data_IF_344356468067
#
_entry.id   IF_344356468067
#
_cell.length_a   1.000
_cell.length_b   1.000
_cell.length_c   1.000
_cell.angle_alpha   90.00
_cell.angle_beta   90.00
_cell.angle_gamma   90.00
#
_symmetry.space_group_name_H-M   'P 1'
#
loop_
_entity.id
_entity.type
_entity.pdbx_description
1 polymer ?
#
# COMPACT_ATOMS: atom_id res chain seq x y z
N UNK A 1 16.64 -37.83 -1.56
CA UNK A 1 15.63 -37.64 -0.88
C UNK A 1 16.46 -36.11 -0.62
N UNK A 2 16.72 -35.19 -0.78
CA UNK A 2 17.59 -33.89 -0.59
C UNK A 2 17.55 -33.80 0.74
N UNK A 3 18.32 -33.47 1.36
CA UNK A 3 18.07 -32.99 2.77
C UNK A 3 17.22 -31.56 2.81
N UNK A 4 15.77 -31.61 3.53
CA UNK A 4 15.43 -30.34 3.94
C UNK A 4 16.20 -29.44 4.17
N UNK A 5 16.43 -28.46 3.86
CA UNK A 5 17.61 -26.80 4.12
C UNK A 5 16.59 -26.54 5.89
N UNK A 6 17.37 -26.83 6.63
CA UNK A 6 16.83 -26.21 7.80
C UNK A 6 16.81 -24.74 8.16
N UNK A 7 16.19 -23.80 7.67
CA UNK A 7 16.01 -22.57 7.81
C UNK A 7 15.88 -22.30 9.42
N UNK A 8 16.57 -21.27 10.00
CA UNK A 8 16.27 -20.65 10.88
C UNK A 8 15.01 -20.40 11.46
N UNK A 9 14.67 -20.63 12.73
CA UNK A 9 13.33 -20.22 13.30
C UNK A 9 13.11 -18.60 13.13
N UNK A 10 12.28 -18.08 12.62
CA UNK A 10 11.46 -16.42 12.92
C UNK A 10 11.79 -15.69 13.83
N UNK A 11 12.49 -14.74 13.76
CA UNK A 11 13.02 -14.10 14.77
C UNK A 11 12.13 -13.45 15.21
N UNK A 12 11.49 -13.35 16.87
CA UNK A 12 10.61 -12.72 17.42
C UNK A 12 10.78 -11.56 18.40
N UNK A 13 11.08 -10.05 17.18
CA UNK A 13 11.29 -9.03 18.45
C UNK A 13 10.02 -8.37 18.48
N UNK A 14 9.92 -8.02 20.11
CA UNK A 14 8.74 -6.69 19.57
C UNK A 14 9.39 -5.41 19.23
N UNK A 15 7.93 -4.63 18.95
CA UNK A 15 8.18 -3.95 17.96
C UNK A 15 9.31 -2.13 18.93
N UNK A 16 9.03 -2.45 20.05
CA UNK A 16 10.58 -1.77 21.09
C UNK A 16 11.38 -1.76 20.50
N UNK A 17 11.67 -3.50 21.19
CA UNK A 17 13.09 -4.23 20.31
C UNK A 17 13.53 -4.26 19.13
N UNK A 18 13.15 -4.41 17.93
CA UNK A 18 13.44 -3.89 16.65
C UNK A 18 13.63 -2.49 15.89
N UNK A 19 12.63 -1.61 16.89
CA UNK A 19 13.25 -0.04 16.87
C UNK A 19 14.26 0.07 17.70
N UNK A 20 14.87 -0.64 18.66
CA UNK A 20 16.09 -0.51 19.32
C UNK A 20 17.33 -0.52 18.19
N UNK A 21 16.91 -1.78 18.17
CA UNK A 21 18.29 -2.59 16.84
C UNK A 21 18.58 -1.47 16.10
N UNK A 22 17.13 -1.22 14.99
CA UNK A 22 17.25 -0.18 14.13
C UNK A 22 17.65 1.06 14.33
N UNK A 23 17.77 1.35 15.64
CA UNK A 23 18.38 2.85 15.74
C UNK A 23 20.06 2.48 16.04
N UNK A 24 20.20 1.21 16.25
CA UNK A 24 21.65 0.98 16.72
C UNK A 24 22.27 0.63 15.63
N UNK A 25 21.66 -0.05 14.64
CA UNK A 25 22.33 -0.34 12.94
C UNK A 25 22.67 0.58 12.63
N UNK A 26 21.90 1.98 12.49
CA UNK A 26 21.98 3.09 11.50
C UNK A 26 23.02 4.29 12.40
N UNK A 27 23.26 4.23 13.53
CA UNK A 27 23.70 4.70 14.31
C UNK A 27 22.92 5.69 14.95
N UNK A 28 22.27 5.81 15.44
CA UNK A 28 20.68 6.63 15.61
C UNK A 28 20.93 6.71 17.37
N UNK A 29 21.35 7.65 17.95
CA UNK A 29 21.35 7.98 19.79
C UNK A 29 19.96 8.19 19.79
N UNK A 30 19.10 8.97 19.21
CA UNK A 30 17.79 9.53 19.60
C UNK A 30 17.02 10.32 18.52
N UNK A 31 15.76 9.78 18.50
CA UNK A 31 14.88 10.19 17.56
C UNK A 31 14.25 11.51 18.02
N UNK A 32 13.85 12.65 17.47
CA UNK A 32 12.79 13.49 17.97
C UNK A 32 11.91 13.13 18.46
N UNK A 33 11.14 13.67 19.35
CA UNK A 33 9.89 13.14 20.21
C UNK A 33 8.34 13.31 18.69
N UNK A 34 8.07 12.68 18.87
CA UNK A 34 6.20 12.57 17.28
C UNK A 34 5.88 14.05 18.65
N UNK A 35 3.92 14.38 17.68
CA UNK A 35 3.62 15.04 18.21
C UNK A 35 2.48 14.71 19.13
N UNK A 36 1.78 15.18 20.01
CA UNK A 36 1.01 14.26 21.24
C UNK A 36 -0.79 14.94 20.73
N UNK A 37 -0.55 14.86 19.17
CA UNK A 37 -1.91 14.55 18.63
C UNK A 37 -2.67 15.66 19.04
N UNK A 38 -3.94 15.65 19.41
CA UNK A 38 -5.06 17.07 19.67
C UNK A 38 -4.83 18.08 20.66
N UNK A 39 -3.75 16.98 21.96
CA UNK A 39 -3.71 17.58 23.50
C UNK A 39 -3.24 19.13 23.56
N UNK A 40 -3.56 19.73 23.81
CA UNK A 40 -3.09 21.23 23.93
C UNK A 40 -2.42 21.34 25.01
N UNK A 41 -2.19 20.88 25.83
CA UNK A 41 -1.59 20.91 27.20
C UNK A 41 -0.31 20.74 26.81
N UNK A 42 -0.14 19.74 25.85
CA UNK A 42 1.18 18.57 25.48
C UNK A 42 2.30 20.28 24.97
N UNK A 43 3.67 19.68 25.50
CA UNK A 43 4.72 20.43 24.99
C UNK A 43 5.12 20.58 23.56
N UNK A 44 4.39 19.24 23.19
CA UNK A 44 4.68 18.94 21.76
C UNK A 44 3.25 18.86 20.82
N UNK A 45 2.21 19.41 21.32
CA UNK A 45 0.91 19.79 20.47
C UNK A 45 1.25 20.29 18.97
N UNK A 46 0.23 19.89 18.15
CA UNK A 46 0.21 19.36 16.69
C UNK A 46 -0.34 20.63 16.16
N UNK A 47 0.59 21.55 15.81
CA UNK A 47 0.80 22.61 15.08
C UNK A 47 -0.65 23.00 14.42
N UNK A 48 -1.98 24.13 14.08
CA UNK A 48 -3.28 24.18 13.69
C UNK A 48 -3.15 25.57 13.03
N UNK A 49 -2.30 26.22 13.58
CA UNK A 49 -1.93 27.84 13.12
C UNK A 49 -1.45 27.78 11.64
N UNK A 50 -2.05 28.31 10.53
CA UNK A 50 -1.46 28.28 9.06
C UNK A 50 -0.43 29.17 9.06
N UNK A 51 0.10 30.20 9.92
CA UNK A 51 0.85 31.67 9.65
C UNK A 51 2.46 30.67 9.76
N UNK A 52 2.33 29.19 10.77
CA UNK A 52 3.46 28.38 10.94
C UNK A 52 3.54 27.24 10.27
N UNK A 53 2.49 27.01 9.45
CA UNK A 53 2.65 25.97 8.65
C UNK A 53 3.82 26.00 7.48
N UNK A 54 4.32 26.77 7.49
CA UNK A 54 5.57 26.48 5.86
C UNK A 54 6.82 26.69 6.37
N UNK A 55 7.47 26.08 7.72
CA UNK A 55 8.91 26.55 8.30
C UNK A 55 9.84 26.06 7.03
N UNK A 56 9.49 25.11 6.34
CA UNK A 56 10.52 24.49 5.12
C UNK A 56 9.93 25.28 4.09
N UNK A 57 10.06 25.99 3.38
CA UNK A 57 9.35 26.39 2.41
C UNK A 57 9.83 25.94 0.85
N UNK A 58 11.10 25.69 1.27
CA UNK A 58 12.22 24.76 -0.24
C UNK A 58 12.02 23.84 -0.43
N UNK A 59 10.97 22.81 -0.95
CA UNK A 59 11.01 22.08 -1.65
C UNK A 59 11.74 21.37 -2.81
N UNK A 60 11.82 20.27 -2.92
CA UNK A 60 12.88 19.32 -4.34
C UNK A 60 11.71 19.80 -5.37
N UNK A 61 12.02 20.07 -6.38
CA UNK A 61 11.57 20.97 -7.50
C UNK A 61 11.81 19.33 -8.13
N UNK A 62 10.40 19.03 -8.66
CA UNK A 62 10.07 17.48 -9.51
C UNK A 62 10.52 17.54 -10.81
N UNK A 63 10.52 18.82 -11.11
CA UNK A 63 10.61 19.04 -12.52
C UNK A 63 12.55 19.36 -12.77
N UNK A 64 13.08 18.61 -11.94
CA UNK A 64 14.65 19.44 -12.09
C UNK A 64 15.28 17.49 -11.69
N UNK A 65 16.18 16.99 -12.47
CA UNK A 65 17.01 15.84 -12.39
C UNK A 65 17.79 16.12 -10.77
N UNK A 66 18.24 14.82 -10.52
CA UNK A 66 19.36 14.68 -9.23
C UNK A 66 20.52 15.85 -9.34
N UNK A 67 21.15 16.12 -10.63
CA UNK A 67 22.24 16.65 -11.09
C UNK A 67 21.92 18.56 -11.27
N UNK A 68 20.66 18.77 -11.08
CA UNK A 68 20.21 20.40 -11.18
C UNK A 68 19.61 20.33 -12.80
N UNK A 69 19.62 19.70 -13.73
CA UNK A 69 18.67 20.24 -15.11
C UNK A 69 17.73 19.68 -14.87
N UNK A 70 17.04 21.10 -15.68
CA UNK A 70 15.43 21.00 -15.81
C UNK A 70 15.40 20.06 -16.80
N UNK A 71 13.85 19.30 -16.52
CA UNK A 71 13.03 18.33 -17.42
C UNK A 71 12.06 19.30 -17.95
N UNK A 72 12.24 18.98 -19.61
CA UNK A 72 11.14 19.58 -20.36
C UNK A 72 10.57 19.13 -21.07
N UNK A 73 10.37 17.91 -21.06
CA UNK A 73 9.69 16.74 -21.61
C UNK A 73 8.59 15.59 -21.16
N UNK A 74 8.10 15.01 -21.71
CA UNK A 74 7.89 13.66 -21.32
C UNK A 74 8.59 12.70 -20.84
N UNK A 75 9.18 12.14 -21.82
CA UNK A 75 10.76 11.56 -22.40
C UNK A 75 11.42 11.87 -21.05
N UNK A 76 11.94 13.09 -20.91
CA UNK A 76 12.59 13.06 -19.73
C UNK A 76 12.18 12.75 -18.14
N UNK A 77 10.72 13.14 -18.60
CA UNK A 77 9.71 13.04 -16.91
C UNK A 77 9.88 11.38 -16.83
N UNK A 78 9.79 10.57 -17.55
CA UNK A 78 9.73 8.96 -17.09
C UNK A 78 11.20 9.07 -16.94
N UNK A 79 12.43 9.59 -16.78
CA UNK A 79 13.54 9.63 -16.87
C UNK A 79 13.48 10.28 -15.38
N UNK A 80 13.14 11.34 -15.17
CA UNK A 80 13.20 11.88 -14.00
C UNK A 80 12.09 10.65 -12.58
N UNK A 81 10.97 10.53 -13.12
CA UNK A 81 10.36 9.36 -12.04
C UNK A 81 10.90 8.12 -11.69
N UNK A 82 11.65 7.56 -12.65
CA UNK A 82 12.84 6.48 -12.10
C UNK A 82 13.54 7.17 -10.70
N UNK A 83 14.11 8.44 -10.81
CA UNK A 83 15.09 8.86 -9.87
C UNK A 83 13.93 9.04 -8.69
N UNK A 84 13.15 9.72 -8.94
CA UNK A 84 12.38 9.94 -7.81
C UNK A 84 11.67 8.92 -6.89
N UNK A 85 10.99 7.72 -7.43
CA UNK A 85 10.81 6.23 -7.02
C UNK A 85 12.32 5.64 -6.27
N UNK A 86 13.57 5.64 -6.79
CA UNK A 86 14.32 4.87 -6.61
C UNK A 86 14.60 5.91 -5.11
N UNK A 87 14.58 7.10 -5.10
CA UNK A 87 14.61 8.14 -3.82
C UNK A 87 13.70 7.62 -2.65
N UNK A 88 12.12 7.53 -3.27
CA UNK A 88 11.45 6.69 -2.19
C UNK A 88 11.69 5.19 -1.87
N UNK A 89 12.10 4.43 -2.37
CA UNK A 89 12.62 3.30 -2.24
C UNK A 89 13.51 2.91 -1.44
N UNK A 90 14.27 3.84 -1.46
CA UNK A 90 15.74 3.72 -0.92
C UNK A 90 15.40 4.70 0.78
N UNK A 91 14.76 5.62 0.50
CA UNK A 91 14.72 6.56 1.81
C UNK A 91 13.46 6.32 2.81
N UNK A 92 12.41 6.53 2.27
CA UNK A 92 11.12 5.92 2.27
C UNK A 92 10.17 4.94 2.69
N UNK A 93 9.93 4.39 1.62
CA UNK A 93 8.90 3.14 1.66
C UNK A 93 10.20 1.43 2.00
N UNK A 94 11.41 1.76 1.83
CA UNK A 94 11.95 0.63 1.22
C UNK A 94 12.22 -0.26 0.14
N UNK A 95 13.15 -1.01 -0.15
CA UNK A 95 13.50 -1.29 -1.83
C UNK A 95 12.33 -2.89 -1.90
N UNK A 96 11.50 -3.34 -2.19
CA UNK A 96 11.16 -4.42 -2.93
C UNK A 96 12.36 -5.36 -2.94
N UNK A 97 12.16 -7.03 -2.20
CA UNK A 97 13.08 -8.16 -2.78
C UNK A 97 13.33 -8.15 -4.39
N UNK A 98 14.42 -8.52 -4.91
CA UNK A 98 14.60 -8.68 -6.22
C UNK A 98 13.92 -10.12 -7.30
N UNK A 99 13.28 -10.84 -6.04
CA UNK A 99 12.36 -12.11 -6.55
C UNK A 99 11.16 -11.83 -5.41
N UNK A 100 9.85 -11.53 -5.92
CA UNK A 100 9.03 -11.54 -5.22
C UNK A 100 8.30 -12.87 -5.46
N UNK A 101 7.92 -13.67 -4.08
CA UNK A 101 7.37 -15.03 -4.18
C UNK A 101 5.77 -14.71 -4.81
N UNK A 102 5.52 -15.80 -5.79
CA UNK A 102 3.91 -15.90 -6.57
C UNK A 102 2.82 -16.13 -5.27
N UNK A 103 1.54 -15.12 -5.88
CA UNK A 103 1.01 -15.69 -4.87
C UNK A 103 -0.33 -16.76 -5.86
N UNK A 104 -1.38 -17.99 -5.40
CA UNK A 104 -1.78 -18.62 -5.72
C UNK A 104 -3.22 -18.21 -5.04
N UNK A 105 -3.98 -17.93 -5.97
CA UNK A 105 -5.46 -17.38 -5.47
C UNK A 105 -6.61 -18.94 -5.84
N UNK A 106 -7.49 -19.10 -5.04
CA UNK A 106 -8.10 -19.96 -4.17
C UNK A 106 -9.39 -19.30 -3.90
N UNK A 107 -10.89 -19.55 -4.47
CA UNK A 107 -12.18 -19.11 -4.29
C UNK A 107 -12.32 -19.96 -2.87
N UNK A 108 -12.92 -19.54 -1.67
CA UNK A 108 -13.00 -20.10 -0.45
C UNK A 108 -14.34 -20.64 -0.61
N UNK A 109 -15.53 -19.54 -0.72
CA UNK A 109 -16.58 -19.17 -0.87
C UNK A 109 -16.99 -18.28 -1.38
N UNK A 110 -18.92 -17.96 -2.16
CA UNK A 110 -19.57 -17.62 -2.52
C UNK A 110 -20.87 -17.29 -2.20
N UNK A 111 -21.26 -15.85 -2.08
CA UNK A 111 -22.28 -15.38 -1.72
C UNK A 111 -23.00 -14.72 -2.47
N UNK A 112 -24.32 -14.65 -2.82
CA UNK A 112 -24.99 -13.75 -4.06
C UNK A 112 -23.65 -13.82 -5.27
N UNK A 113 -23.51 -12.62 -5.28
CA UNK A 113 -22.68 -12.11 -6.57
C UNK A 113 -21.11 -11.82 -6.29
N UNK A 114 -20.91 -11.95 -4.60
CA UNK A 114 -18.77 -11.93 -3.95
C UNK A 114 -18.98 -13.09 -3.88
N UNK A 115 -17.53 -13.28 -4.28
CA UNK A 115 -16.49 -14.24 -3.71
C UNK A 115 -15.61 -13.98 -3.23
N UNK A 116 -15.27 -15.29 -2.10
CA UNK A 116 -14.20 -15.40 -1.10
C UNK A 116 -12.96 -15.56 -1.72
N UNK A 117 -11.97 -15.03 -1.64
CA UNK A 117 -10.65 -15.47 -2.36
C UNK A 117 -9.53 -15.50 -1.26
N UNK A 118 -8.36 -16.26 -0.92
CA UNK A 118 -7.77 -16.35 -0.52
C UNK A 118 -6.29 -16.42 -1.09
N UNK A 119 -5.40 -15.97 -1.43
CA UNK A 119 -4.20 -15.59 -1.88
C UNK A 119 -3.28 -16.51 -0.93
N UNK A 120 -2.98 -17.26 -1.03
CA UNK A 120 -1.38 -18.53 -0.49
C UNK A 120 -0.40 -17.88 -1.75
N UNK A 121 0.89 -17.16 -0.58
CA UNK A 121 1.79 -16.88 -1.07
C UNK A 121 3.16 -18.04 -0.94
N UNK A 122 3.62 -18.49 -1.84
CA UNK A 122 4.70 -19.16 -2.09
C UNK A 122 5.96 -19.28 -1.40
N UNK A 123 5.79 -20.00 -0.02
CA UNK A 123 6.93 -20.33 0.89
C UNK A 123 7.81 -21.12 0.83
N UNK A 124 8.08 -21.43 -0.43
CA UNK A 124 9.40 -22.88 -0.12
C UNK A 124 10.58 -21.58 -0.03
N UNK A 125 11.15 -20.37 -0.56
CA UNK A 125 12.28 -20.06 0.13
C UNK A 125 12.42 -20.37 1.67
N UNK A 126 10.95 -20.29 2.56
CA UNK A 126 11.03 -20.17 4.03
C UNK A 126 9.77 -20.73 4.42
N UNK A 127 10.24 -21.88 4.38
CA UNK A 127 8.08 -22.59 4.96
C UNK A 127 8.08 -22.30 6.29
N UNK A 128 8.66 -22.05 7.13
CA UNK A 128 8.53 -21.83 8.68
C UNK A 128 7.75 -20.49 8.39
N UNK A 129 6.98 -19.98 7.34
CA UNK A 129 6.23 -18.84 7.68
C UNK A 129 5.04 -18.92 6.83
N UNK A 130 3.59 -19.42 6.58
CA UNK A 130 2.97 -19.51 5.94
C UNK A 130 2.23 -17.90 5.63
N UNK A 131 2.03 -17.32 4.82
CA UNK A 131 1.33 -15.83 4.46
C UNK A 131 -0.02 -16.26 3.46
N UNK A 132 -1.34 -15.90 4.15
CA UNK A 132 -2.22 -16.07 3.17
C UNK A 132 -2.94 -14.04 3.88
N UNK A 133 -3.53 -14.18 1.88
CA UNK A 133 -3.64 -12.90 1.65
C UNK A 133 -5.49 -12.77 1.57
N UNK A 134 -6.35 -12.64 2.44
CA UNK A 134 -7.75 -12.51 2.22
C UNK A 134 -8.05 -11.37 1.44
N UNK A 135 -9.44 -12.27 0.48
CA UNK A 135 -9.56 -10.47 -0.53
C UNK A 135 -11.14 -11.10 -0.64
N UNK A 136 -12.45 -10.21 -1.07
CA UNK A 136 -13.56 -10.17 -1.24
C UNK A 136 -13.64 -9.39 -2.69
N UNK A 137 -14.23 -10.34 -3.67
CA UNK A 137 -14.59 -9.98 -5.26
C UNK A 137 -15.86 -9.46 -5.45
N UNK A 138 -16.44 -8.68 -5.62
CA UNK A 138 -17.93 -8.59 -5.59
C UNK A 138 -18.23 -7.60 -6.96
N UNK A 139 -18.86 -8.47 -7.75
CA UNK A 139 -18.94 -8.11 -9.34
C UNK A 139 -20.24 -7.58 -9.56
N UNK A 140 -20.98 -7.54 -10.94
CA UNK A 140 -22.58 -6.60 -11.00
C UNK A 140 -23.18 -8.05 -11.58
N UNK A 141 -24.31 -8.52 -11.33
CA UNK A 141 -24.90 -9.77 -10.95
C UNK A 141 -25.22 -9.85 -12.40
N UNK A 142 -25.69 -8.99 -13.47
CA UNK A 142 -25.55 -8.62 -15.24
C UNK A 142 -24.58 -8.63 -15.64
N UNK A 143 -23.46 -8.88 -15.47
CA UNK A 143 -22.10 -8.38 -15.76
C UNK A 143 -22.22 -9.48 -17.27
N UNK A 144 -22.26 -8.82 -18.35
CA UNK A 144 -22.21 -10.14 -19.66
C UNK A 144 -20.59 -10.02 -20.46
N UNK A 145 -19.63 -9.54 -19.93
CA UNK A 145 -18.22 -10.06 -19.68
C UNK A 145 -17.46 -8.89 -18.75
N UNK A 146 -16.16 -8.51 -19.18
CA UNK A 146 -14.96 -8.20 -18.28
C UNK A 146 -15.27 -6.71 -17.90
N UNK A 147 -15.37 -6.70 -16.39
CA UNK A 147 -15.86 -5.47 -15.76
C UNK A 147 -14.46 -4.07 -15.08
N UNK A 148 -14.79 -3.60 -14.72
CA UNK A 148 -13.69 -2.31 -14.63
C UNK A 148 -13.64 -2.85 -13.05
N UNK A 149 -12.60 -3.42 -12.25
CA UNK A 149 -12.56 -3.30 -10.48
C UNK A 149 -11.97 -2.53 -9.72
N UNK A 150 -12.24 -1.91 -8.18
CA UNK A 150 -11.82 -1.20 -8.01
C UNK A 150 -11.24 -1.79 -6.94
N UNK A 151 -9.68 -1.60 -6.43
CA UNK A 151 -9.23 -2.68 -5.43
C UNK A 151 -9.55 -1.68 -4.28
N UNK A 152 -9.81 -2.03 -2.53
CA UNK A 152 -10.05 -1.49 -1.34
C UNK A 152 -9.19 -2.20 -0.92
N UNK A 153 -8.49 -1.45 0.09
CA UNK A 153 -7.56 -1.81 1.39
C UNK A 153 -8.39 -1.87 2.41
N UNK A 154 -9.43 -2.65 2.92
CA UNK A 154 -10.28 -2.54 4.02
C UNK A 154 -9.50 -3.03 5.55
N UNK A 155 -10.33 -2.82 6.80
CA UNK A 155 -9.81 -3.04 8.37
C UNK A 155 -10.49 -4.51 8.16
N UNK A 156 -10.31 -5.88 8.15
CA UNK A 156 -11.63 -7.10 8.13
C UNK A 156 -11.91 -6.73 9.99
N UNK A 157 -12.87 -7.25 10.28
CA UNK A 157 -13.62 -6.64 11.48
C UNK A 157 -13.56 -5.15 11.49
N UNK A 158 -13.43 -4.15 11.30
CA UNK A 158 -13.69 -3.14 11.25
C UNK A 158 -14.77 -2.08 10.44
N UNK A 159 -16.12 -2.60 10.68
CA UNK A 159 -17.04 -1.80 10.23
C UNK A 159 -17.63 -0.77 11.34
N UNK A 160 -17.17 0.61 10.42
CA UNK A 160 -17.55 1.81 11.25
C UNK A 160 -19.21 1.71 11.20
N UNK A 161 -19.77 2.61 12.08
CA UNK A 161 -21.03 2.94 12.15
C UNK A 161 -22.09 3.38 10.84
N UNK A 162 -22.56 3.06 10.03
CA UNK A 162 -22.89 3.76 9.01
C UNK A 162 -23.82 4.88 9.53
N UNK A 163 -23.27 5.82 9.94
CA UNK A 163 -23.82 7.27 10.04
C UNK A 163 -24.29 8.01 8.32
N UNK A 164 -24.47 7.33 7.55
CA UNK A 164 -25.18 8.09 6.17
C UNK A 164 -26.16 7.60 5.97
N UNK A 165 -27.29 8.04 5.46
CA UNK A 165 -28.26 7.99 4.91
C UNK A 165 -28.28 7.74 3.12
N UNK A 166 -28.66 6.63 2.88
CA UNK A 166 -28.06 6.30 0.77
C UNK A 166 -27.14 5.14 0.83
N UNK A 167 -27.50 5.19 -0.35
CA UNK A 167 -26.56 4.18 -0.86
C UNK A 167 -24.62 4.09 -0.81
N UNK A 168 -24.42 3.02 -0.44
CA UNK A 168 -23.08 3.05 -0.30
C UNK A 168 -22.04 3.33 -1.64
N UNK A 169 -20.98 3.89 -1.13
CA UNK A 169 -19.89 3.60 -2.74
C UNK A 169 -20.18 2.15 -3.53
N UNK A 170 -19.85 1.25 -2.31
CA UNK A 170 -19.79 -0.06 -3.40
C UNK A 170 -20.95 -0.47 -4.12
N UNK A 171 -21.85 0.08 -3.25
CA UNK A 171 -23.78 -0.01 -4.12
C UNK A 171 -23.76 0.94 -5.35
N UNK A 172 -23.29 1.91 -5.36
CA UNK A 172 -23.18 3.24 -6.75
C UNK A 172 -22.17 2.45 -7.83
N UNK A 173 -20.87 1.66 -7.17
CA UNK A 173 -19.92 1.24 -8.16
C UNK A 173 -20.56 -0.01 -8.90
N UNK A 174 -21.44 -0.87 -8.33
CA UNK A 174 -22.01 -1.97 -8.31
C UNK A 174 -23.77 -2.01 -9.64
N UNK A 175 -24.08 -0.72 -9.13
CA UNK A 175 -25.49 0.03 -9.73
C UNK A 175 -25.31 0.30 -11.29
N UNK A 176 -23.88 1.13 -11.40
CA UNK A 176 -23.12 1.42 -12.73
C UNK A 176 -22.62 0.82 -13.63
N UNK A 177 -22.52 -0.75 -13.01
CA UNK A 177 -21.73 -1.54 -14.17
C UNK A 177 -20.31 -0.99 -14.62
N UNK A 178 -20.30 -0.09 -14.19
CA UNK A 178 -18.64 1.17 -14.97
C UNK A 178 -18.66 2.35 -14.06
N UNK A 179 -17.31 3.09 -13.87
CA UNK A 179 -16.91 3.67 -13.20
C UNK A 179 -17.17 5.34 -14.05
N UNK A 180 -17.95 6.14 -13.87
CA UNK A 180 -17.89 7.40 -14.44
C UNK A 180 -16.49 7.49 -15.70
N UNK A 181 -17.03 8.15 -16.48
CA UNK A 181 -16.25 8.61 -17.82
C UNK A 181 -14.91 9.23 -17.48
N UNK A 182 -14.79 10.09 -16.59
CA UNK A 182 -13.93 11.20 -16.60
C UNK A 182 -12.66 10.62 -15.23
N UNK A 183 -12.37 9.24 -14.79
CA UNK A 183 -11.76 8.58 -14.54
C UNK A 183 -10.39 7.83 -15.30
N UNK A 184 -10.74 7.77 -16.23
CA UNK A 184 -9.49 7.07 -17.70
C UNK A 184 -8.18 7.72 -18.04
N UNK A 185 -7.44 7.49 -16.47
CA UNK A 185 -5.73 7.68 -17.26
C UNK A 185 -5.46 6.25 -17.40
N UNK A 186 -5.17 5.67 -18.16
CA UNK A 186 -4.74 3.90 -18.57
C UNK A 186 -4.30 2.89 -17.51
N UNK A 187 -6.02 2.56 -17.27
CA UNK A 187 -5.81 1.29 -16.83
C UNK A 187 -5.34 0.06 -17.57
N UNK A 188 -4.17 -0.19 -17.45
CA UNK A 188 -3.60 -1.62 -18.02
C UNK A 188 -4.82 -2.61 -17.77
N UNK A 189 -5.35 -3.21 -18.43
CA UNK A 189 -5.89 -4.45 -18.39
C UNK A 189 -5.46 -5.62 -17.45
N UNK A 190 -6.18 -5.60 -16.59
CA UNK A 190 -5.86 -7.13 -15.44
C UNK A 190 -6.68 -7.88 -16.19
N UNK A 191 -6.56 -8.98 -16.86
CA UNK A 191 -6.99 -10.07 -17.51
C UNK A 191 -7.53 -11.41 -16.09
N UNK A 192 -8.33 -11.48 -15.15
CA UNK A 192 -8.45 -12.73 -14.80
C UNK A 192 -8.92 -13.79 -15.45
N UNK A 193 -7.67 -14.54 -15.79
CA UNK A 193 -8.25 -15.55 -16.37
C UNK A 193 -7.85 -16.44 -15.37
N UNK A 194 -9.53 -17.31 -14.91
CA UNK A 194 -9.89 -18.06 -14.04
C UNK A 194 -9.18 -19.50 -14.97
#
# INVERSE_FOLDING_TARGET
>A
MDPVKQVPPPVNLTAAQDHARLLKELGIDALRPGVDGMNPDSPNFANTDGAKANPYPDIPDALKFRDGKPVKSRKEWDRRRKEILDDMDREIYGRPPSKLPKVRWTVEGEEGNTRRLIGRVDNASYPAVTVEIKCSLTLPEKAKGPVPVIIEFGFPGFRRPRNSQGPTWQDQVLAKGAIPSWTRPAFKRITAAV
#
